data_IF_662007013734
#
_entry.id   IF_662007013734
#
_cell.length_a   1.000
_cell.length_b   1.000
_cell.length_c   1.000
_cell.angle_alpha   90.00
_cell.angle_beta   90.00
_cell.angle_gamma   90.00
#
_symmetry.space_group_name_H-M   'P 1'
#
loop_
_entity.id
_entity.type
_entity.pdbx_description
1 polymer ?
#
# COMPACT_ATOMS: atom_id res chain seq x y z
N UNK A 1 4.30 -18.29 -12.94
CA UNK A 1 3.50 -19.20 -11.69
C UNK A 1 4.04 -18.48 -10.49
N UNK A 2 3.49 -18.08 -9.65
CA UNK A 2 3.88 -17.92 -8.20
C UNK A 2 2.32 -18.30 -7.65
N UNK A 3 3.27 -19.14 -6.22
CA UNK A 3 2.08 -19.30 -5.55
C UNK A 3 1.67 -18.24 -4.00
N UNK A 4 0.32 -18.77 -3.96
CA UNK A 4 -0.30 -17.58 -2.54
C UNK A 4 -0.57 -18.71 -1.93
N UNK A 5 -0.95 -18.78 -0.40
CA UNK A 5 -1.77 -19.11 0.29
C UNK A 5 -3.00 -19.13 0.71
N UNK A 6 -3.97 -18.87 1.20
CA UNK A 6 -5.08 -18.96 2.45
C UNK A 6 -5.36 -19.92 2.93
N UNK A 7 -5.35 -19.71 4.62
CA UNK A 7 -5.36 -20.24 5.86
C UNK A 7 -6.91 -20.52 6.20
N UNK A 8 -7.54 -21.01 6.84
CA UNK A 8 -8.30 -21.05 7.74
C UNK A 8 -8.63 -21.68 8.85
N UNK A 9 -8.13 -20.60 9.80
CA UNK A 9 -8.36 -20.81 11.52
C UNK A 9 -6.76 -20.34 11.89
N UNK A 10 -6.17 -20.46 13.06
CA UNK A 10 -5.24 -20.02 13.49
C UNK A 10 -4.21 -20.93 13.35
N UNK A 11 -3.82 -21.47 12.85
CA UNK A 11 -2.73 -22.21 12.36
C UNK A 11 -1.84 -22.13 12.09
N UNK A 12 -0.50 -21.58 12.11
CA UNK A 12 0.87 -21.28 11.10
C UNK A 12 0.93 -19.75 11.27
N UNK A 13 0.18 -18.79 12.29
CA UNK A 13 0.10 -17.49 12.26
C UNK A 13 1.86 -17.05 12.67
N UNK A 14 2.27 -16.16 12.36
CA UNK A 14 3.59 -15.73 12.29
C UNK A 14 3.14 -14.68 13.65
N UNK A 15 4.49 -15.04 14.17
CA UNK A 15 5.03 -14.50 15.76
C UNK A 15 5.01 -12.72 16.03
N UNK A 16 5.30 -12.40 14.43
CA UNK A 16 5.72 -10.82 14.18
C UNK A 16 4.55 -10.39 13.66
N UNK A 17 3.76 -10.86 13.84
CA UNK A 17 2.31 -10.16 13.44
C UNK A 17 1.80 -9.16 14.57
N UNK A 18 1.64 -7.88 13.78
CA UNK A 18 1.10 -6.75 14.40
C UNK A 18 0.14 -6.21 14.03
N UNK A 19 -0.85 -5.90 14.86
CA UNK A 19 -2.44 -5.75 14.74
C UNK A 19 -2.84 -4.38 14.80
N UNK A 20 -3.48 -4.04 13.73
CA UNK A 20 -4.84 -2.76 14.05
C UNK A 20 -5.90 -3.06 14.01
N UNK A 21 -6.85 -2.78 14.83
CA UNK A 21 -8.17 -2.53 14.62
C UNK A 21 -8.71 -2.80 13.63
N UNK A 22 -10.01 -3.00 13.65
CA UNK A 22 -10.52 -3.07 12.20
C UNK A 22 -11.55 -1.53 12.48
N UNK A 23 -11.41 -0.46 11.35
CA UNK A 23 -12.43 0.50 11.59
C UNK A 23 -13.37 0.28 11.05
N UNK A 24 -14.76 1.08 10.96
CA UNK A 24 -16.03 1.09 10.38
C UNK A 24 -15.37 2.12 8.64
N UNK A 25 -16.18 1.67 7.97
CA UNK A 25 -16.33 2.64 6.99
C UNK A 25 -17.76 2.98 6.49
N UNK A 26 -18.04 4.30 6.35
CA UNK A 26 -19.51 4.96 5.98
C UNK A 26 -19.93 3.78 4.49
N UNK A 27 -19.46 3.21 3.99
CA UNK A 27 -20.27 3.01 2.93
C UNK A 27 -19.67 1.31 3.02
N UNK A 28 -20.37 0.63 3.83
CA UNK A 28 -20.54 -0.59 3.67
C UNK A 28 -19.82 -1.22 5.17
N UNK A 29 -20.75 -2.24 5.84
CA UNK A 29 -20.82 -3.19 7.08
C UNK A 29 -20.21 -4.52 6.64
N UNK A 30 -19.71 -4.68 5.32
CA UNK A 30 -19.04 -5.79 5.12
C UNK A 30 -17.76 -5.75 5.00
N UNK A 31 -17.14 -4.64 5.39
CA UNK A 31 -15.23 -4.19 4.65
C UNK A 31 -14.56 -4.35 5.73
N UNK A 32 -13.59 -5.19 5.29
CA UNK A 32 -12.30 -5.02 6.95
C UNK A 32 -11.78 -3.90 6.71
N UNK A 33 -12.12 -2.58 7.28
CA UNK A 33 -11.88 -1.39 7.47
C UNK A 33 -10.26 -1.18 8.09
N UNK A 34 -9.71 -0.20 8.01
CA UNK A 34 -8.07 -0.22 8.08
C UNK A 34 -7.99 1.60 8.68
N UNK A 35 -7.29 1.72 9.91
CA UNK A 35 -7.51 3.56 9.81
C UNK A 35 -6.22 4.14 9.43
N UNK A 36 -5.60 4.67 8.40
CA UNK A 36 -4.57 5.00 7.91
C UNK A 36 -4.01 6.33 8.98
N UNK A 37 -3.28 6.14 9.81
CA UNK A 37 -2.41 7.75 10.30
C UNK A 37 -1.42 8.49 10.04
N UNK A 38 -0.45 7.66 9.29
CA UNK A 38 0.60 8.33 8.40
C UNK A 38 1.07 7.19 7.31
N UNK A 39 1.59 8.16 6.01
CA UNK A 39 2.12 7.36 5.15
C UNK A 39 3.57 8.21 5.21
N UNK A 40 4.61 7.48 5.05
CA UNK A 40 6.08 7.71 5.24
C UNK A 40 6.76 7.13 3.53
N UNK A 41 7.83 8.29 3.22
CA UNK A 41 8.41 8.05 1.97
C UNK A 41 9.91 8.24 2.23
N UNK A 42 10.72 7.40 2.28
CA UNK A 42 12.05 7.50 2.35
C UNK A 42 12.27 7.82 4.06
N UNK A 43 11.56 7.33 4.85
CA UNK A 43 11.14 7.57 6.26
C UNK A 43 10.98 8.88 6.69
N UNK A 44 10.79 9.72 5.75
CA UNK A 44 10.09 10.92 6.17
C UNK A 44 8.44 10.74 5.64
N UNK A 45 7.97 11.23 7.31
CA UNK A 45 6.33 11.30 6.75
C UNK A 45 5.76 12.63 6.22
N UNK A 46 4.70 11.77 5.14
CA UNK A 46 4.11 12.63 4.47
C UNK A 46 3.18 13.97 4.87
N UNK A 47 3.15 15.21 4.45
CA UNK A 47 2.06 16.23 5.24
C UNK A 47 0.94 15.71 4.53
N UNK A 48 0.34 15.18 4.99
CA UNK A 48 -1.27 14.44 4.52
C UNK A 48 -2.14 15.26 5.80
N UNK A 49 -2.85 15.73 5.52
CA UNK A 49 -4.13 15.99 6.72
C UNK A 49 -4.92 14.47 7.39
N UNK A 50 -4.75 14.85 8.30
CA UNK A 50 -5.64 13.66 8.87
C UNK A 50 -6.91 13.56 8.73
N UNK A 51 -7.76 14.41 8.29
CA UNK A 51 -9.10 14.14 7.61
C UNK A 51 -9.43 13.49 6.15
N UNK A 52 -8.18 13.31 5.48
CA UNK A 52 -7.98 12.59 4.53
C UNK A 52 -8.71 11.41 4.62
N UNK A 53 -7.86 10.56 5.64
CA UNK A 53 -8.46 9.54 5.83
C UNK A 53 -9.58 9.03 6.92
N UNK A 54 -10.41 10.11 7.26
CA UNK A 54 -11.42 9.90 8.35
C UNK A 54 -13.03 9.76 7.56
N UNK A 55 -12.86 10.18 6.36
CA UNK A 55 -14.63 9.86 5.84
C UNK A 55 -14.24 9.49 4.47
N UNK A 56 -14.98 8.23 3.87
CA UNK A 56 -15.69 7.08 4.32
C UNK A 56 -14.37 6.29 4.78
N UNK A 57 -13.10 6.58 4.94
CA UNK A 57 -12.07 5.87 5.95
C UNK A 57 -11.81 5.13 4.65
N UNK A 58 -10.29 4.11 5.44
CA UNK A 58 -9.70 3.51 4.41
C UNK A 58 -10.19 1.52 4.75
N UNK A 59 -9.68 0.78 3.19
CA UNK A 59 -10.12 -0.43 3.48
C UNK A 59 -9.41 -1.49 2.91
N UNK A 60 -8.78 -2.66 3.22
CA UNK A 60 -8.18 -4.08 2.62
C UNK A 60 -8.90 -4.39 1.54
N UNK A 61 -8.79 -4.68 0.01
CA UNK A 61 -9.17 -5.26 -0.61
C UNK A 61 -8.28 -6.15 -1.50
N UNK A 62 -8.08 -7.47 -1.90
CA UNK A 62 -7.04 -8.14 -2.61
C UNK A 62 -7.59 -8.16 -3.51
N UNK A 63 -8.84 -8.38 -4.08
CA UNK A 63 -10.05 -7.98 -5.19
C UNK A 63 -9.23 -6.72 -6.21
N UNK A 64 -8.68 -5.39 -5.19
CA UNK A 64 -8.49 -4.28 -6.15
C UNK A 64 -6.89 -4.72 -6.27
N UNK A 65 -6.47 -4.59 -7.85
CA UNK A 65 -5.04 -4.84 -8.03
C UNK A 65 -3.75 -3.84 -7.15
N UNK A 66 -3.88 -2.53 -7.29
CA UNK A 66 -2.80 -1.54 -7.03
C UNK A 66 -3.94 -0.47 -5.59
N UNK A 67 -3.14 -0.18 -5.19
CA UNK A 67 -3.41 0.32 -3.98
C UNK A 67 -4.33 2.11 -4.30
N UNK A 68 -5.33 2.61 -3.92
CA UNK A 68 -6.14 3.57 -4.68
C UNK A 68 -6.22 4.73 -3.05
N UNK A 69 -6.19 6.08 -3.29
CA UNK A 69 -5.61 6.82 -2.14
C UNK A 69 -6.25 8.38 -3.23
N UNK A 70 -6.82 8.74 -1.59
CA UNK A 70 -7.84 10.06 -1.79
C UNK A 70 -6.70 10.63 -2.74
N UNK A 71 -7.13 11.52 -4.06
CA UNK A 71 -6.24 12.79 -4.74
C UNK A 71 -5.12 13.52 -4.03
N UNK A 72 -5.37 14.45 -2.67
CA UNK A 72 -4.78 14.81 -1.72
C UNK A 72 -3.68 13.72 -0.97
N UNK A 73 -3.78 12.64 -0.81
CA UNK A 73 -2.96 11.39 -0.27
C UNK A 73 -1.87 11.14 -1.31
N UNK A 74 -2.58 10.83 -2.26
CA UNK A 74 -1.88 9.96 -3.58
C UNK A 74 -0.55 11.27 -4.36
N UNK A 75 -1.12 12.57 -3.98
CA UNK A 75 -0.32 13.64 -4.83
C UNK A 75 0.72 13.95 -3.95
N UNK A 76 0.66 14.00 -2.75
CA UNK A 76 1.75 13.90 -1.86
C UNK A 76 2.61 13.25 -1.95
N UNK A 77 2.11 11.66 -1.60
CA UNK A 77 3.28 10.75 -2.18
C UNK A 77 4.25 10.08 -3.28
N UNK A 78 3.05 10.55 -4.35
CA UNK A 78 3.42 10.60 -5.75
C UNK A 78 4.62 11.48 -5.84
N UNK A 79 4.53 12.86 -5.22
CA UNK A 79 5.85 14.09 -5.32
C UNK A 79 6.87 13.86 -4.41
N UNK A 80 6.83 13.42 -3.66
CA UNK A 80 7.50 12.85 -2.72
C UNK A 80 8.50 11.90 -3.14
N UNK A 81 7.70 10.50 -3.22
CA UNK A 81 8.65 9.66 -4.21
C UNK A 81 9.43 10.00 -5.47
N UNK A 82 8.49 10.89 -6.03
CA UNK A 82 9.28 11.19 -7.76
C UNK A 82 10.81 12.24 -6.58
N UNK A 83 10.58 12.61 -6.44
CA UNK A 83 11.79 14.06 -5.89
C UNK A 83 13.11 12.62 -5.50
N UNK A 84 12.76 11.86 -4.73
CA UNK A 84 13.68 10.43 -4.44
C UNK A 84 14.21 10.05 -5.09
N UNK A 85 13.46 9.82 -6.34
CA UNK A 85 13.67 9.00 -7.56
C UNK A 85 14.40 9.64 -8.75
N UNK A 86 14.78 11.50 -8.45
CA UNK A 86 15.08 12.15 -9.60
C UNK A 86 16.27 11.44 -10.65
N UNK A 87 16.95 10.96 -9.63
CA UNK A 87 18.38 10.15 -10.64
C UNK A 87 17.84 9.40 -11.66
N UNK A 88 16.59 8.91 -11.44
CA UNK A 88 15.72 7.71 -12.86
C UNK A 88 15.11 8.61 -13.79
N UNK A 89 15.10 8.38 -15.07
CA UNK A 89 14.45 9.02 -16.48
C UNK A 89 12.76 8.81 -15.72
N UNK A 90 12.50 9.31 -15.98
CA UNK A 90 10.89 9.04 -16.38
C UNK A 90 10.32 8.71 -17.13
N UNK A 91 9.32 7.76 -17.66
CA UNK A 91 8.82 7.45 -18.62
C UNK A 91 7.45 7.74 -19.06
N UNK A 92 6.64 7.22 -20.29
CA UNK A 92 5.51 7.03 -20.16
C UNK A 92 4.77 6.52 -18.88
N UNK A 93 3.39 6.99 -18.84
CA UNK A 93 2.81 5.97 -17.93
C UNK A 93 1.67 5.03 -18.58
N UNK A 94 1.27 4.06 -17.69
CA UNK A 94 0.47 2.97 -18.39
C UNK A 94 -1.05 2.85 -17.72
N UNK A 95 -2.07 3.05 -18.42
CA UNK A 95 -3.32 2.91 -17.66
C UNK A 95 -3.50 4.05 -16.62
N UNK A 96 -4.08 3.81 -15.39
CA UNK A 96 -3.92 4.75 -13.93
C UNK A 96 -2.78 4.20 -13.47
N UNK A 97 -2.10 4.28 -13.71
CA UNK A 97 -0.66 4.51 -13.30
C UNK A 97 0.02 5.54 -14.16
N UNK A 98 0.57 6.66 -13.11
CA UNK A 98 0.92 7.88 -13.90
C UNK A 98 2.34 8.39 -14.09
N UNK A 99 3.02 7.50 -13.07
CA UNK A 99 4.47 7.58 -12.44
C UNK A 99 4.88 6.43 -12.11
N UNK A 100 6.00 6.23 -13.79
CA UNK A 100 6.48 5.23 -14.41
C UNK A 100 7.89 5.79 -14.24
N UNK A 101 8.86 4.83 -14.39
CA UNK A 101 10.82 5.47 -14.69
C UNK A 101 10.90 4.31 -16.09
N UNK A 102 12.09 4.68 -16.55
CA UNK A 102 12.89 3.49 -17.29
C UNK A 102 13.98 3.77 -16.70
N UNK A 103 14.27 2.00 -16.05
CA UNK A 103 15.35 1.36 -15.48
C UNK A 103 16.83 0.70 -16.57
N UNK A 104 16.52 0.60 -17.42
CA UNK A 104 17.10 -0.16 -18.11
C UNK A 104 18.79 0.11 -18.52
N UNK A 105 18.92 1.40 -18.23
CA UNK A 105 20.37 1.87 -17.84
C UNK A 105 21.19 1.63 -16.74
N UNK A 106 20.10 0.81 -15.48
CA UNK A 106 21.17 1.07 -14.17
C UNK A 106 21.00 -0.87 -13.51
N UNK A 107 22.45 -0.57 -13.22
CA UNK A 107 22.38 -2.05 -12.33
C UNK A 107 21.88 -1.54 -11.12
N UNK A 108 22.53 -0.63 -10.58
CA UNK A 108 21.58 -0.82 -9.03
C UNK A 108 20.56 0.54 -8.73
N UNK A 109 19.22 0.52 -8.53
CA UNK A 109 18.21 0.85 -8.10
C UNK A 109 17.95 1.12 -6.67
N UNK A 110 18.23 2.34 -6.38
CA UNK A 110 18.49 2.78 -4.79
C UNK A 110 16.65 3.31 -4.56
N UNK A 111 15.52 2.68 -3.90
CA UNK A 111 13.99 2.61 -3.93
C UNK A 111 13.92 2.88 -2.71
N UNK A 112 13.21 4.23 -3.14
CA UNK A 112 12.98 4.65 -1.26
C UNK A 112 11.99 3.86 -0.41
N UNK A 113 12.44 3.84 0.72
CA UNK A 113 11.14 3.23 1.43
C UNK A 113 10.01 3.69 1.39
N UNK A 114 8.55 2.53 1.47
CA UNK A 114 7.25 3.32 1.51
C UNK A 114 6.68 2.56 2.54
N UNK A 115 6.16 3.02 3.09
CA UNK A 115 5.39 2.52 4.84
C UNK A 115 4.13 3.19 5.19
N UNK A 116 3.21 2.56 5.61
CA UNK A 116 2.27 2.90 5.80
C UNK A 116 1.74 2.88 7.55
N UNK A 117 1.45 3.65 8.30
CA UNK A 117 0.94 3.61 9.79
C UNK A 117 -0.39 3.50 9.86
N UNK A 118 -1.08 2.67 10.39
CA UNK A 118 -1.92 2.40 11.21
C UNK A 118 -2.39 2.18 12.54
N UNK A 119 -3.53 2.63 12.95
CA UNK A 119 -3.79 3.30 13.88
C UNK A 119 -3.94 1.70 15.10
N UNK A 120 -3.65 1.92 16.41
CA UNK A 120 -2.98 1.04 17.17
C UNK A 120 -1.40 0.44 16.85
N UNK A 121 -0.76 1.07 16.18
CA UNK A 121 0.72 1.48 16.57
C UNK A 121 1.00 -0.19 15.07
N UNK A 122 0.55 -0.28 14.72
CA UNK A 122 0.92 -1.52 13.50
C UNK A 122 1.47 -0.74 11.77
N UNK A 123 2.71 -1.17 11.52
CA UNK A 123 3.75 -0.22 10.70
C UNK A 123 3.91 -1.42 9.61
N UNK A 124 3.52 -0.73 8.60
CA UNK A 124 3.71 -1.87 6.98
C UNK A 124 4.99 -1.18 6.06
N UNK A 125 5.55 -1.30 6.25
CA UNK A 125 6.82 -1.47 5.25
C UNK A 125 6.68 -2.19 4.15
N UNK A 126 6.64 -1.14 2.88
CA UNK A 126 6.44 -2.21 1.81
C UNK A 126 7.59 -2.63 1.02
N UNK A 127 8.37 -3.49 0.46
CA UNK A 127 9.01 -4.25 0.11
C UNK A 127 8.84 -3.68 -1.53
N UNK A 128 9.85 -3.70 -2.46
CA UNK A 128 9.84 -3.30 -4.18
C UNK A 128 8.83 -4.00 -4.92
N UNK A 129 8.64 -4.79 -4.47
CA UNK A 129 6.85 -5.66 -5.04
C UNK A 129 5.90 -4.91 -4.98
N UNK A 130 5.71 -4.15 -3.11
CA UNK A 130 4.55 -3.75 -2.85
C UNK A 130 4.63 -2.05 -3.16
N UNK A 131 6.09 -1.44 -3.96
CA UNK A 131 5.81 -0.22 -4.46
C UNK A 131 5.99 -0.18 -5.93
N UNK A 132 6.17 -0.93 -6.73
CA UNK A 132 6.07 -1.29 -8.16
C UNK A 132 5.54 -2.04 -8.97
N UNK A 133 4.72 -1.83 -9.92
CA UNK A 133 4.81 -2.79 -10.65
C UNK A 133 5.04 -2.72 -11.83
N UNK A 134 5.60 -3.61 -12.53
CA UNK A 134 6.72 -3.72 -13.57
C UNK A 134 6.15 -4.43 -14.64
N UNK A 135 6.04 -3.27 -16.21
CA UNK A 135 5.77 -3.91 -16.91
C UNK A 135 6.69 -4.55 -18.34
N UNK A 136 7.57 -3.24 -17.92
CA UNK A 136 9.31 -4.20 -18.85
C UNK A 136 10.42 -3.07 -17.71
N UNK A 137 11.44 -3.59 -17.98
CA UNK A 137 12.51 -2.78 -16.77
C UNK A 137 12.87 -1.07 -17.33
N UNK A 138 12.08 -0.98 -18.58
CA UNK A 138 12.40 0.24 -19.28
C UNK A 138 11.17 1.45 -19.04
N UNK A 139 9.84 0.22 -18.12
CA UNK A 139 8.50 1.00 -17.52
C UNK A 139 8.07 0.25 -16.39
N UNK A 140 8.93 1.01 -15.44
CA UNK A 140 8.49 0.57 -14.01
C UNK A 140 7.70 1.74 -13.58
N UNK A 141 6.51 1.48 -12.90
CA UNK A 141 5.26 2.12 -12.62
C UNK A 141 5.41 2.49 -10.91
N UNK A 142 5.37 3.25 -10.09
CA UNK A 142 4.69 3.54 -8.80
C UNK A 142 2.96 3.21 -8.73
N UNK A 143 3.47 1.76 -8.17
CA UNK A 143 2.16 0.82 -7.77
C UNK A 143 0.39 1.43 -6.87
N UNK A 144 0.61 2.95 -7.29
CA UNK A 144 -0.31 3.83 -6.19
C UNK A 144 -1.08 4.26 -7.40
N UNK A 145 -2.41 4.60 -7.05
CA UNK A 145 -3.55 5.49 -8.44
C UNK A 145 -4.25 6.63 -7.04
N UNK A 146 -4.24 7.94 -8.07
CA UNK A 146 -5.33 8.75 -7.17
C UNK A 146 -6.86 8.01 -7.27
N UNK A 147 -7.89 7.91 -6.90
CA UNK A 147 -9.42 8.47 -6.60
C UNK A 147 -9.87 9.34 -7.34
N UNK A 148 -10.80 9.02 -7.85
CA UNK A 148 -11.83 10.29 -8.76
C UNK A 148 -12.23 11.55 -7.76
N UNK A 149 -12.37 10.87 -6.62
CA UNK A 149 -12.61 12.24 -5.71
C UNK A 149 -11.75 11.99 -4.41
N UNK A 150 -11.38 12.98 -3.66
CA UNK A 150 -11.27 12.54 -2.07
C UNK A 150 -12.14 12.00 -1.25
N UNK A 151 -13.44 12.32 -1.34
CA UNK A 151 -14.38 11.81 -0.84
C UNK A 151 -14.72 10.41 -0.64
N UNK A 152 -13.85 9.11 -1.45
CA UNK A 152 -13.70 8.29 -1.83
C UNK A 152 -12.55 7.66 -0.83
N UNK A 153 -12.93 6.03 -0.49
CA UNK A 153 -12.24 5.01 0.87
C UNK A 153 -10.81 5.24 -0.12
N UNK A 154 -10.29 5.32 0.63
CA UNK A 154 -8.76 4.68 0.48
C UNK A 154 -8.76 3.21 0.43
N UNK A 155 -8.00 2.38 -0.57
CA UNK A 155 -7.89 1.21 -0.46
C UNK A 155 -6.58 0.92 -0.74
N UNK A 156 -6.35 -0.22 0.41
CA UNK A 156 -4.91 -0.52 0.65
C UNK A 156 -5.00 -2.02 -0.37
N UNK A 157 -5.04 -2.01 -1.57
CA UNK A 157 -5.11 -3.26 -2.54
C UNK A 157 -4.10 -4.41 -2.66
N UNK A 158 -3.92 -5.37 -3.02
CA UNK A 158 -3.03 -6.68 -3.67
C UNK A 158 -1.95 -6.17 -3.39
N UNK A 159 -1.61 -5.51 -4.85
CA UNK A 159 0.19 -5.24 -5.03
C UNK A 159 0.68 -4.75 -3.70
N UNK A 160 0.12 -4.39 -2.17
CA UNK A 160 0.68 -3.50 -1.24
C UNK A 160 0.87 -4.80 -0.20
N UNK A 161 -0.11 -6.09 -0.21
CA UNK A 161 -0.57 -6.83 0.50
C UNK A 161 0.76 -7.99 -0.07
N UNK A 162 1.41 -7.99 -1.10
CA UNK A 162 2.03 -8.96 -1.29
C UNK A 162 2.99 -8.89 -0.61
N UNK A 163 3.89 -10.50 -0.10
CA UNK A 163 4.83 -10.92 0.49
C UNK A 163 4.71 -10.25 2.02
N UNK A 164 3.49 -9.88 2.20
CA UNK A 164 3.05 -9.88 3.64
C UNK A 164 2.15 -11.24 3.76
N UNK A 165 2.28 -11.77 5.37
CA UNK A 165 1.53 -12.40 5.80
C UNK A 165 -0.09 -11.23 6.51
N UNK A 166 -0.99 -11.59 5.71
CA UNK A 166 -2.29 -10.84 6.49
C UNK A 166 -3.54 -11.69 7.28
N UNK A 167 -3.53 -11.44 8.13
CA UNK A 167 -4.23 -12.02 9.34
C UNK A 167 -5.47 -11.17 9.33
N UNK A 168 -6.87 -12.07 9.24
CA UNK A 168 -8.11 -11.37 9.14
C UNK A 168 -8.42 -11.94 10.46
N UNK A 169 -8.63 -11.51 11.94
CA UNK A 169 -9.28 -11.35 13.11
C UNK A 169 -10.59 -11.03 13.42
N UNK A 170 -11.56 -11.68 12.79
CA UNK A 170 -12.84 -11.10 12.73
C UNK A 170 -13.37 -11.27 14.20
N UNK A 171 -13.09 -12.04 14.97
CA UNK A 171 -13.71 -12.32 16.56
C UNK A 171 -12.96 -11.41 17.19
N UNK A 172 -11.55 -11.09 17.11
CA UNK A 172 -10.96 -10.20 17.98
C UNK A 172 -11.23 -8.93 17.46
N UNK A 173 -11.82 -8.12 16.04
CA UNK A 173 -12.05 -6.97 15.46
C UNK A 173 -10.88 -6.48 14.74
N UNK A 174 -9.95 -7.45 14.09
CA UNK A 174 -8.42 -6.31 14.11
C UNK A 174 -7.68 -7.40 12.54
N UNK A 175 -6.83 -6.41 11.88
CA UNK A 175 -6.07 -7.22 10.84
C UNK A 175 -4.70 -6.89 11.21
N UNK A 176 -4.23 -8.17 11.07
CA UNK A 176 -2.76 -8.04 11.36
C UNK A 176 -1.86 -8.56 10.41
N UNK A 177 -0.57 -7.52 10.37
CA UNK A 177 0.20 -6.97 9.14
C UNK A 177 1.94 -8.33 9.55
N UNK A 178 2.71 -9.23 9.10
CA UNK A 178 3.70 -9.77 9.48
C UNK A 178 4.64 -8.97 8.19
N UNK A 179 5.70 -9.77 8.00
CA UNK A 179 6.88 -9.52 6.61
C UNK A 179 6.84 -10.49 5.93
N UNK A 180 7.22 -11.70 4.90
CA UNK A 180 7.77 -12.60 4.45
C UNK A 180 6.49 -13.79 4.67
N UNK A 181 5.50 -13.18 4.32
CA UNK A 181 4.24 -14.31 4.35
C UNK A 181 4.74 -14.98 3.23
N UNK A 182 5.54 -14.91 2.32
CA UNK A 182 5.47 -16.12 1.07
C UNK A 182 7.49 -15.94 0.81
N UNK A 183 7.77 -17.59 1.07
CA UNK A 183 8.92 -17.93 1.33
C UNK A 183 8.96 -19.13 -0.04
#
# INVERSE_FOLDING_TARGET
SYTGHLTFGSAGISRSVKFTPISTITDGTSFYGLNIVAITVGGQKLPIPSTVFSTPGALIDSGTVITRLPPKAYAALRSSFKAKMSKYPTTSGVSILDTCFDLSGFKTVTIPKVAFSFSGGAVVELGSKGIFYVFKISQVCLAFAGNSDDSNAAIFGNVQQQTLEVVYDGAGGRVGFAPNGCS
#
